data_IF_819171786820
#
_entry.id   IF_819171786820
#
_cell.length_a   1.000
_cell.length_b   1.000
_cell.length_c   1.000
_cell.angle_alpha   90.00
_cell.angle_beta   90.00
_cell.angle_gamma   90.00
#
_symmetry.space_group_name_H-M   'P 1'
#
loop_
_entity.id
_entity.type
_entity.pdbx_description
1 polymer ?
#
# COMPACT_ATOMS: atom_id res chain seq x y z
N UNK A 1 19.36 -45.25 46.57
CA UNK A 1 18.91 -44.21 46.39
C UNK A 1 19.48 -43.37 44.92
N UNK A 2 19.16 -43.63 44.17
CA UNK A 2 19.91 -43.76 42.98
C UNK A 2 19.00 -42.17 42.02
N UNK A 3 19.88 -40.56 41.71
CA UNK A 3 19.51 -39.77 41.43
C UNK A 3 19.70 -39.47 40.32
N UNK A 4 18.86 -40.25 39.66
CA UNK A 4 19.31 -40.01 37.47
C UNK A 4 18.99 -38.76 37.11
N UNK A 5 19.40 -37.54 36.68
CA UNK A 5 20.19 -36.36 36.57
C UNK A 5 19.39 -36.73 34.53
N UNK A 6 18.26 -36.06 34.57
CA UNK A 6 17.74 -35.62 33.20
C UNK A 6 18.01 -34.50 32.92
N UNK A 7 18.73 -34.32 31.84
CA UNK A 7 19.15 -33.43 31.26
C UNK A 7 18.47 -32.83 30.10
N UNK A 8 17.72 -31.34 30.13
CA UNK A 8 16.74 -31.22 29.36
C UNK A 8 17.12 -31.43 27.75
N UNK A 9 16.50 -31.85 26.83
CA UNK A 9 17.08 -31.78 25.43
C UNK A 9 16.48 -30.12 24.74
N UNK A 10 17.19 -29.40 25.40
CA UNK A 10 17.04 -28.12 24.23
C UNK A 10 16.55 -28.66 23.36
N UNK A 11 15.70 -28.74 22.33
CA UNK A 11 15.82 -28.32 20.83
C UNK A 11 15.85 -26.70 20.33
N UNK A 12 16.45 -26.59 19.03
CA UNK A 12 15.99 -25.38 18.70
C UNK A 12 14.94 -24.71 18.30
N UNK A 13 14.61 -23.97 19.14
CA UNK A 13 13.28 -23.04 18.70
C UNK A 13 13.61 -22.26 17.40
N UNK A 14 12.93 -22.67 16.40
CA UNK A 14 13.28 -22.59 14.99
C UNK A 14 11.89 -21.28 15.03
N UNK A 15 12.52 -20.23 14.61
CA UNK A 15 11.22 -19.05 14.87
C UNK A 15 10.93 -19.10 13.38
N UNK A 16 9.35 -19.31 13.35
CA UNK A 16 9.28 -19.90 12.19
C UNK A 16 8.52 -17.77 11.83
N UNK A 17 9.48 -17.19 10.83
CA UNK A 17 9.05 -16.12 10.25
C UNK A 17 7.02 -16.61 9.39
N UNK A 18 6.21 -15.78 10.00
CA UNK A 18 5.03 -15.82 9.27
C UNK A 18 5.22 -15.73 7.40
N UNK A 19 4.82 -16.20 6.60
CA UNK A 19 5.02 -15.74 5.67
C UNK A 19 4.63 -14.64 5.16
N UNK A 20 5.69 -13.56 4.66
CA UNK A 20 4.89 -12.45 3.95
C UNK A 20 4.04 -12.36 3.44
N UNK A 21 3.09 -11.09 3.47
CA UNK A 21 1.85 -11.24 2.46
C UNK A 21 2.43 -10.89 0.95
N UNK A 22 2.12 -11.60 -0.39
CA UNK A 22 2.09 -11.30 -1.05
C UNK A 22 2.56 -10.35 -2.08
N UNK A 23 1.41 -9.28 -1.27
CA UNK A 23 1.52 -8.15 -1.84
C UNK A 23 1.85 -6.57 -0.23
N UNK A 24 2.38 -5.78 -0.42
CA UNK A 24 2.87 -5.00 0.68
C UNK A 24 1.79 -3.92 0.85
N UNK A 25 0.98 -4.41 0.03
CA UNK A 25 -0.46 -2.76 -0.59
C UNK A 25 -1.25 -3.62 -1.28
N UNK A 26 -2.93 -3.31 -1.15
CA UNK A 26 -3.49 -3.19 -1.51
C UNK A 26 -4.05 -3.03 -2.90
N UNK A 27 -4.39 -3.58 -4.49
CA UNK A 27 -4.80 -3.23 -5.42
C UNK A 27 -5.11 -1.54 -5.31
N UNK A 28 -6.04 -1.10 -3.99
CA UNK A 28 -6.48 0.14 -4.58
C UNK A 28 -5.88 1.37 -3.92
N UNK A 29 -4.70 0.72 -3.21
CA UNK A 29 -3.66 1.47 -2.84
C UNK A 29 -2.52 2.11 -3.69
N UNK A 30 -2.09 0.40 -4.57
CA UNK A 30 -1.35 0.69 -5.70
C UNK A 30 -1.90 1.53 -7.05
N UNK A 31 -3.40 2.06 -6.83
CA UNK A 31 -3.31 3.06 -8.15
C UNK A 31 -3.83 4.23 -7.17
N UNK A 32 -3.59 4.58 -6.32
CA UNK A 32 -3.88 6.07 -5.45
C UNK A 32 -2.42 6.48 -5.91
N UNK A 33 -1.20 5.25 -5.20
CA UNK A 33 -0.10 5.83 -4.91
C UNK A 33 0.52 6.14 -7.32
N UNK A 34 0.06 5.19 -7.68
CA UNK A 34 0.15 5.68 -9.40
C UNK A 34 -0.24 6.40 -9.53
N UNK A 35 -1.50 7.28 -8.97
CA UNK A 35 -1.84 8.46 -9.90
C UNK A 35 -1.44 9.57 -9.34
N UNK A 36 -1.34 9.37 -7.35
CA UNK A 36 -0.47 10.51 -7.19
C UNK A 36 1.23 11.14 -7.82
N UNK A 37 1.68 9.69 -7.90
CA UNK A 37 2.85 9.86 -9.03
C UNK A 37 3.03 10.42 -10.22
N UNK A 38 1.78 9.87 -11.03
CA UNK A 38 1.66 10.48 -12.72
C UNK A 38 1.53 12.50 -12.25
N UNK A 39 0.26 12.72 -11.48
CA UNK A 39 0.05 14.03 -10.53
C UNK A 39 1.64 14.92 -10.08
N UNK A 40 1.87 14.86 -9.67
CA UNK A 40 3.17 15.38 -8.83
C UNK A 40 4.21 15.11 -9.72
N UNK A 41 4.57 14.63 -10.81
CA UNK A 41 5.05 14.92 -11.82
C UNK A 41 4.97 16.67 -12.12
N UNK A 42 6.28 16.98 -12.84
CA UNK A 42 6.82 18.61 -12.82
C UNK A 42 5.68 19.10 -13.97
N UNK A 43 4.90 19.68 -13.00
CA UNK A 43 3.59 20.36 -13.16
C UNK A 43 3.74 21.34 -14.54
N UNK A 44 3.26 20.42 -15.67
CA UNK A 44 3.14 21.31 -17.05
C UNK A 44 2.50 22.12 -17.69
N UNK A 45 1.33 22.45 -16.66
CA UNK A 45 -0.12 23.01 -17.12
C UNK A 45 0.70 24.76 -17.12
N UNK A 46 0.24 24.91 -18.02
CA UNK A 46 0.77 26.90 -18.24
C UNK A 46 -0.58 27.71 -17.66
N UNK A 47 -1.58 27.27 -18.06
CA UNK A 47 -2.48 27.91 -17.05
C UNK A 47 -3.08 27.77 -15.57
N UNK A 48 -3.71 28.90 -14.81
CA UNK A 48 -3.69 28.86 -13.57
C UNK A 48 -4.72 28.10 -13.31
N UNK A 49 -6.25 27.90 -14.06
CA UNK A 49 -7.00 26.97 -13.80
C UNK A 49 -6.69 25.82 -14.07
N UNK A 50 -5.97 25.01 -14.68
CA UNK A 50 -5.58 23.40 -14.65
C UNK A 50 -4.39 23.44 -13.71
N UNK A 51 -3.84 23.84 -13.40
CA UNK A 51 -3.27 23.95 -11.87
C UNK A 51 -3.72 23.83 -10.90
N UNK A 52 -4.74 24.89 -10.32
CA UNK A 52 -5.86 24.63 -9.58
C UNK A 52 -6.55 23.19 -9.68
N UNK A 53 -6.85 22.53 -11.21
CA UNK A 53 -7.59 20.96 -11.31
C UNK A 53 -6.96 19.79 -10.97
N UNK A 54 -5.58 20.32 -11.29
CA UNK A 54 -4.27 19.42 -10.75
C UNK A 54 -4.20 18.93 -9.47
N UNK A 55 -4.02 20.20 -8.61
CA UNK A 55 -3.38 20.49 -7.31
C UNK A 55 -5.07 19.75 -6.73
N UNK A 56 -6.70 19.71 -6.73
CA UNK A 56 -7.63 19.81 -6.59
C UNK A 56 -7.68 17.94 -6.43
N UNK A 57 -6.68 17.53 -7.77
CA UNK A 57 -6.30 16.03 -7.64
C UNK A 57 -5.53 15.79 -7.17
N UNK A 58 -4.48 15.95 -6.90
CA UNK A 58 -3.58 15.76 -5.81
C UNK A 58 -3.54 15.72 -4.54
N UNK A 59 -4.71 16.52 -4.04
CA UNK A 59 -4.79 16.94 -2.45
C UNK A 59 -6.29 15.42 -2.36
N UNK A 60 -6.96 14.98 -3.04
CA UNK A 60 -8.02 14.27 -3.70
C UNK A 60 -7.53 12.90 -3.18
N UNK A 61 -6.76 12.51 -4.17
CA UNK A 61 -5.54 11.36 -3.74
C UNK A 61 -5.03 10.90 -2.53
N UNK A 62 -4.18 11.88 -2.34
CA UNK A 62 -3.80 12.44 -0.87
C UNK A 62 -4.44 11.38 0.56
N UNK A 63 -5.59 11.38 0.58
CA UNK A 63 -6.55 10.62 1.52
C UNK A 63 -6.25 9.45 1.64
N UNK A 64 -5.97 8.65 2.58
CA UNK A 64 -5.99 7.17 2.37
C UNK A 64 -7.77 6.95 2.27
N UNK A 65 -8.05 5.64 1.76
CA UNK A 65 -9.32 5.66 2.00
C UNK A 65 -10.23 5.96 1.07
N UNK A 66 -9.99 6.88 0.49
CA UNK A 66 -10.99 8.18 -0.43
C UNK A 66 -11.14 7.41 -1.84
N UNK A 67 -12.47 7.05 -2.29
CA UNK A 67 -12.62 6.33 -3.32
C UNK A 67 -12.30 6.76 -4.80
N UNK A 68 -11.59 5.72 -5.19
CA UNK A 68 -11.26 6.11 -6.67
C UNK A 68 -11.78 6.92 -7.60
N UNK A 69 -11.86 7.56 -8.47
CA UNK A 69 -12.97 8.02 -9.30
C UNK A 69 -13.24 7.32 -10.48
N UNK A 70 -12.26 6.35 -10.27
CA UNK A 70 -12.65 5.59 -12.13
C UNK A 70 -12.28 4.68 -11.98
N UNK A 71 -11.81 3.64 -10.69
CA UNK A 71 -12.00 2.35 -10.32
C UNK A 71 -12.62 1.85 -9.52
N UNK A 72 -13.14 0.66 -9.43
CA UNK A 72 -14.18 0.25 -8.33
C UNK A 72 -13.67 -1.31 -8.61
N UNK A 73 -14.47 -1.81 -7.52
CA UNK A 73 -13.72 -3.59 -8.24
C UNK A 73 -14.10 -4.59 -8.82
N UNK A 74 -14.37 -3.75 -9.74
CA UNK A 74 -14.44 -4.75 -10.91
C UNK A 74 -14.10 -4.07 -12.15
N UNK A 75 -13.09 -2.70 -12.10
CA UNK A 75 -12.03 -2.37 -12.64
C UNK A 75 -12.10 -0.87 -13.22
N UNK A 76 -11.95 -0.73 -14.14
CA UNK A 76 -12.15 0.59 -14.59
C UNK A 76 -13.85 1.38 -15.28
N UNK A 77 -13.98 2.19 -14.56
CA UNK A 77 -15.72 2.65 -14.72
C UNK A 77 -15.28 4.15 -15.53
N UNK A 78 -16.91 4.11 -16.19
CA UNK A 78 -16.74 4.88 -17.35
C UNK A 78 -17.37 6.69 -16.89
N UNK A 79 -16.60 6.48 -15.40
CA UNK A 79 -17.62 7.97 -14.87
C UNK A 79 -17.12 9.27 -15.32
#
# INVERSE_FOLDING_TARGET
>A
MTLLLVAPLTAPAFAAEPDAPDALIGRPEAIRIAVQTRLSAKFTSTTEAKKSEQGALVEYYSVPDQHLLWVDENGLTER
#
